data_IF_352377380162
#
_entry.id   IF_352377380162
#
_cell.length_a   1.000
_cell.length_b   1.000
_cell.length_c   1.000
_cell.angle_alpha   90.00
_cell.angle_beta   90.00
_cell.angle_gamma   90.00
#
_symmetry.space_group_name_H-M   'P 1'
#
loop_
_entity.id
_entity.type
_entity.pdbx_description
1 polymer ?
#
# COMPACT_ATOMS: atom_id res chain seq x y z
N UNK A 1 -13.73 15.98 -29.43
CA UNK A 1 -14.60 15.03 -28.34
C UNK A 1 -13.18 14.93 -27.37
N UNK A 2 -12.91 15.28 -27.00
CA UNK A 2 -11.01 15.15 -25.93
C UNK A 2 -11.13 13.85 -25.15
N UNK A 3 -11.68 12.97 -25.53
CA UNK A 3 -11.52 11.69 -24.26
C UNK A 3 -10.67 12.02 -23.09
N UNK A 4 -11.15 12.83 -21.58
CA UNK A 4 -10.47 12.81 -20.70
C UNK A 4 -10.41 11.86 -19.68
N UNK A 5 -8.90 11.06 -19.77
CA UNK A 5 -8.60 9.37 -19.03
C UNK A 5 -8.67 10.22 -17.96
N UNK A 6 -9.35 9.71 -17.17
CA UNK A 6 -9.36 9.76 -15.62
C UNK A 6 -8.00 9.31 -14.95
N UNK A 7 -7.73 10.09 -14.40
CA UNK A 7 -6.02 10.05 -13.75
C UNK A 7 -6.46 9.38 -12.24
N UNK A 8 -5.68 8.78 -12.44
CA UNK A 8 -5.86 7.29 -11.15
C UNK A 8 -4.80 7.53 -10.14
N UNK A 9 -3.45 7.92 -11.06
CA UNK A 9 -2.47 7.93 -9.87
C UNK A 9 -2.04 9.54 -9.58
N UNK A 10 -1.92 9.21 -8.11
CA UNK A 10 -1.69 10.30 -7.21
C UNK A 10 -0.24 11.37 -7.52
N UNK A 11 0.59 10.68 -7.93
CA UNK A 11 1.40 11.30 -8.55
C UNK A 11 0.97 12.26 -10.07
N UNK A 12 0.84 11.23 -10.71
CA UNK A 12 0.11 12.44 -12.58
C UNK A 12 -0.89 13.47 -12.00
N UNK A 13 -1.67 13.17 -10.60
CA UNK A 13 -2.47 14.48 -10.07
C UNK A 13 -1.52 15.38 -9.72
N UNK A 14 -0.61 15.29 -9.19
CA UNK A 14 0.25 15.57 -8.11
C UNK A 14 0.83 16.64 -9.80
N UNK A 15 1.58 16.11 -10.76
CA UNK A 15 1.80 16.82 -12.05
C UNK A 15 1.36 17.84 -12.46
N UNK A 16 -0.07 17.21 -12.82
CA UNK A 16 -1.54 18.46 -13.71
C UNK A 16 -1.43 19.47 -12.18
N UNK A 17 -1.39 19.45 -11.49
CA UNK A 17 -1.53 20.11 -9.91
C UNK A 17 -0.50 21.68 -9.94
N UNK A 18 1.14 20.83 -10.73
CA UNK A 18 1.69 21.64 -10.33
C UNK A 18 2.34 22.60 -11.85
N UNK A 19 1.38 21.81 -12.77
CA UNK A 19 1.25 22.42 -14.30
C UNK A 19 0.40 23.83 -14.49
N UNK A 20 -0.61 23.42 -13.28
CA UNK A 20 -1.80 24.49 -13.87
C UNK A 20 -1.74 25.46 -12.37
N UNK A 21 -0.96 24.95 -11.36
CA UNK A 21 -0.63 25.74 -9.90
C UNK A 21 0.51 25.92 -9.61
N UNK A 22 1.61 26.43 -10.73
CA UNK A 22 3.17 26.42 -10.29
C UNK A 22 3.27 27.02 -8.83
N UNK A 23 2.96 28.12 -8.45
CA UNK A 23 2.84 29.03 -7.42
C UNK A 23 2.70 28.23 -6.04
N UNK A 24 2.23 27.36 -6.07
CA UNK A 24 0.91 26.26 -4.82
C UNK A 24 1.92 24.90 -4.85
N UNK A 25 2.03 24.43 -5.84
CA UNK A 25 2.66 23.08 -6.14
C UNK A 25 3.93 22.99 -6.84
N UNK A 26 5.21 22.39 -6.65
CA UNK A 26 6.05 21.86 -6.72
C UNK A 26 6.42 20.33 -7.16
N UNK A 27 6.57 20.27 -8.62
CA UNK A 27 6.85 19.31 -9.09
C UNK A 27 8.44 18.35 -8.54
N UNK A 28 9.27 19.10 -8.73
CA UNK A 28 11.01 19.22 -8.32
C UNK A 28 11.22 20.66 -7.86
N UNK A 29 11.34 20.47 -6.66
CA UNK A 29 11.69 21.41 -5.55
C UNK A 29 11.12 21.60 -4.38
N UNK A 30 11.49 22.66 -3.03
CA UNK A 30 10.85 22.16 -2.17
C UNK A 30 9.33 22.75 -2.22
N UNK A 31 8.49 21.98 -1.51
CA UNK A 31 7.32 22.11 -1.18
C UNK A 31 6.86 23.42 -0.38
N UNK A 32 6.09 24.36 -0.80
CA UNK A 32 5.12 25.01 -0.22
C UNK A 32 4.04 24.94 0.76
N UNK A 33 3.80 25.45 1.84
CA UNK A 33 2.99 25.24 2.96
C UNK A 33 1.84 25.39 2.36
N UNK A 34 1.12 24.84 2.56
CA UNK A 34 -0.11 24.80 1.39
C UNK A 34 -1.63 25.87 2.65
N UNK A 35 -2.38 26.40 2.35
CA UNK A 35 -3.09 27.14 2.83
C UNK A 35 -4.88 25.67 3.74
N UNK A 36 -5.07 25.95 4.82
CA UNK A 36 -6.15 25.36 4.94
C UNK A 36 -7.06 25.42 4.40
N UNK A 37 -7.91 24.44 3.91
CA UNK A 37 -9.28 24.49 2.59
C UNK A 37 -8.54 24.68 1.31
N UNK A 38 -7.43 24.16 1.23
CA UNK A 38 -6.86 24.64 -0.36
C UNK A 38 -7.81 23.89 -0.90
N UNK A 39 -8.25 22.33 -0.48
CA UNK A 39 -8.94 21.50 -1.58
C UNK A 39 -10.43 21.87 -2.35
N UNK A 40 -11.22 23.11 -1.06
CA UNK A 40 -12.28 23.40 -1.44
C UNK A 40 -11.96 24.14 -2.76
N UNK A 41 -11.36 25.26 -3.07
CA UNK A 41 -10.52 25.92 -4.21
C UNK A 41 -10.42 24.97 -5.16
N UNK A 42 -9.75 24.60 -4.88
CA UNK A 42 -8.77 23.42 -6.07
C UNK A 42 -9.94 22.70 -6.54
N UNK A 43 -11.03 22.31 -5.76
CA UNK A 43 -12.29 21.95 -6.38
C UNK A 43 -13.11 22.25 -6.99
N UNK A 44 -13.42 23.81 -6.98
CA UNK A 44 -13.91 24.91 -7.49
C UNK A 44 -13.57 25.27 -9.18
N UNK A 45 -12.23 25.74 -8.79
CA UNK A 45 -11.17 25.66 -9.95
C UNK A 45 -11.61 24.36 -11.02
N UNK A 46 -10.94 23.23 -10.48
CA UNK A 46 -11.06 21.67 -11.42
C UNK A 46 -12.35 21.31 -11.47
N UNK A 47 -13.66 21.89 -10.94
CA UNK A 47 -14.92 21.65 -11.55
C UNK A 47 -15.13 21.29 -12.91
N UNK A 48 -13.97 22.30 -13.57
CA UNK A 48 -14.05 22.07 -15.45
C UNK A 48 -13.30 21.16 -15.92
N UNK A 49 -12.49 20.49 -15.12
CA UNK A 49 -11.44 19.68 -15.87
C UNK A 49 -11.79 18.31 -15.10
N UNK A 50 -12.41 17.62 -15.88
CA UNK A 50 -13.02 15.84 -15.31
C UNK A 50 -12.45 14.85 -15.63
N UNK A 51 -10.95 15.23 -15.90
CA UNK A 51 -9.47 14.36 -15.69
C UNK A 51 -9.24 13.92 -14.42
N UNK A 52 -9.49 14.39 -13.04
CA UNK A 52 -9.45 14.67 -11.58
C UNK A 52 -10.52 14.22 -10.93
N UNK A 53 -10.88 13.24 -10.42
CA UNK A 53 -11.95 13.14 -9.25
C UNK A 53 -12.06 13.71 -8.09
N UNK A 54 -12.79 13.93 -7.12
CA UNK A 54 -12.72 14.63 -5.90
C UNK A 54 -11.70 13.68 -4.47
N UNK A 55 -12.18 13.00 -5.18
CA UNK A 55 -11.77 11.87 -4.40
C UNK A 55 -10.39 11.51 -4.98
N UNK A 56 -10.14 11.29 -5.68
CA UNK A 56 -8.33 11.02 -6.54
C UNK A 56 -8.05 12.67 -5.78
N UNK A 57 -8.06 13.63 -5.91
CA UNK A 57 -7.89 15.20 -5.49
C UNK A 57 -7.42 14.69 -4.56
N UNK A 58 -8.01 14.30 -3.14
CA UNK A 58 -8.04 14.55 -2.16
C UNK A 58 -6.73 13.55 -1.39
N UNK A 59 -6.87 12.47 -2.44
CA UNK A 59 -5.78 11.05 -2.25
C UNK A 59 -4.34 11.66 -2.75
N UNK A 60 -4.49 12.56 -3.66
CA UNK A 60 -2.98 13.26 -4.19
C UNK A 60 -2.99 14.49 -3.47
N UNK A 61 -3.57 15.40 -2.55
CA UNK A 61 -3.01 16.35 -2.12
C UNK A 61 -2.43 15.59 -0.27
N UNK A 62 -3.06 14.30 -0.28
CA UNK A 62 -2.52 14.22 1.23
C UNK A 62 -1.54 13.23 1.01
N UNK A 63 -1.05 12.60 -0.35
CA UNK A 63 0.23 12.14 -0.41
C UNK A 63 0.74 13.28 -0.81
N UNK A 64 0.87 14.02 -1.22
CA UNK A 64 1.51 15.41 -1.00
C UNK A 64 2.27 15.71 -0.23
N UNK A 65 1.37 16.51 1.12
CA UNK A 65 1.31 16.71 2.46
C UNK A 65 2.01 15.66 3.46
N UNK A 66 1.57 14.55 3.12
CA UNK A 66 2.60 13.84 4.04
C UNK A 66 3.76 12.75 3.37
N UNK A 67 4.42 13.35 2.33
CA UNK A 67 5.77 13.31 2.03
C UNK A 67 6.77 14.52 2.68
N UNK A 68 8.18 13.51 2.80
CA UNK A 68 9.18 14.29 3.44
C UNK A 68 9.64 15.57 3.20
N UNK A 69 9.38 15.48 1.78
CA UNK A 69 9.89 16.59 1.05
C UNK A 69 8.87 18.09 1.65
N UNK A 70 7.74 17.60 1.98
CA UNK A 70 6.99 18.99 2.45
C UNK A 70 7.24 18.85 3.94
N UNK A 71 6.90 17.89 4.69
CA UNK A 71 7.41 17.39 6.21
C UNK A 71 8.44 18.70 6.94
N UNK A 72 9.85 18.79 5.96
CA UNK A 72 10.73 19.38 5.73
C UNK A 72 10.81 21.16 5.65
N UNK A 73 9.71 21.72 5.08
CA UNK A 73 9.27 22.68 4.55
C UNK A 73 8.08 23.55 5.38
N UNK A 74 7.61 22.97 6.55
CA UNK A 74 7.10 22.87 7.91
C UNK A 74 7.97 23.71 9.15
N UNK A 75 8.41 25.07 8.73
CA UNK A 75 9.18 25.67 10.13
C UNK A 75 8.86 26.73 10.49
N UNK A 76 9.50 27.29 11.36
CA UNK A 76 8.91 28.50 12.28
C UNK A 76 8.83 30.06 10.96
N UNK A 77 8.20 30.95 11.24
CA UNK A 77 8.07 31.85 10.02
C UNK A 77 8.00 31.73 8.78
N UNK A 78 7.24 30.25 8.10
CA UNK A 78 6.74 29.71 7.10
C UNK A 78 6.00 30.44 7.41
N UNK A 79 5.08 30.49 5.78
CA UNK A 79 3.92 31.44 5.72
C UNK A 79 3.47 30.31 4.94
N UNK A 80 1.71 29.83 4.53
CA UNK A 80 1.30 29.34 4.18
C UNK A 80 0.89 29.89 2.72
N UNK A 81 0.72 29.19 1.35
CA UNK A 81 0.59 29.37 0.13
C UNK A 81 -0.52 28.77 -0.28
N UNK A 82 -1.47 29.84 -0.78
CA UNK A 82 -2.90 29.90 -1.57
C UNK A 82 -2.22 29.52 -3.12
N UNK A 83 -3.48 29.14 -3.69
CA UNK A 83 -3.53 28.71 -5.17
C UNK A 83 -2.85 29.56 -6.36
N UNK A 84 -3.42 31.05 -6.00
CA UNK A 84 -2.36 31.95 -6.71
C UNK A 84 -1.02 32.51 -5.76
N UNK A 85 -0.49 31.86 -4.82
CA UNK A 85 0.77 32.02 -4.51
C UNK A 85 0.37 33.06 -3.87
N UNK A 86 -0.41 33.23 -3.17
CA UNK A 86 -0.31 34.50 -2.23
C UNK A 86 -0.08 34.00 -0.69
N UNK A 87 0.44 34.82 -0.20
CA UNK A 87 1.42 34.24 1.48
C UNK A 87 -0.32 34.73 2.55
N UNK A 88 -0.73 33.50 3.49
CA UNK A 88 -1.76 33.26 3.63
C UNK A 88 -1.07 33.29 5.06
N UNK A 89 -1.80 32.47 5.54
CA UNK A 89 -1.60 32.56 7.20
C UNK A 89 -0.27 31.77 7.83
N UNK A 90 0.56 32.21 8.61
CA UNK A 90 1.00 31.84 9.70
C UNK A 90 1.03 30.13 10.20
N UNK A 91 2.35 29.96 10.22
CA UNK A 91 2.63 28.32 10.52
C UNK A 91 2.51 28.00 12.50
N UNK A 92 1.30 27.83 12.73
CA UNK A 92 1.92 27.77 14.38
C UNK A 92 2.33 26.88 14.87
N UNK A 93 3.23 27.24 16.05
CA UNK A 93 3.82 26.37 16.44
C UNK A 93 3.77 24.32 16.40
N UNK A 94 2.14 24.61 16.80
CA UNK A 94 1.59 23.48 17.44
C UNK A 94 2.03 22.25 15.65
N UNK A 95 1.24 22.97 14.77
CA UNK A 95 1.70 22.54 13.63
C UNK A 95 3.08 22.17 13.10
N UNK A 96 4.25 22.69 13.39
CA UNK A 96 5.60 22.66 13.03
C UNK A 96 6.39 22.14 13.94
N UNK A 97 5.77 21.45 15.37
CA UNK A 97 6.33 20.19 16.62
C UNK A 97 5.50 18.86 15.56
N UNK A 98 4.13 18.73 15.26
CA UNK A 98 3.64 17.83 14.29
C UNK A 98 4.36 17.42 13.57
N UNK A 99 4.64 18.02 12.43
CA UNK A 99 5.15 17.81 11.22
C UNK A 99 6.67 17.21 11.80
N UNK A 100 7.51 17.91 12.66
CA UNK A 100 8.68 17.60 12.77
C UNK A 100 8.58 16.17 13.40
N UNK A 101 7.63 15.91 14.14
CA UNK A 101 7.22 14.27 15.12
C UNK A 101 7.11 13.35 13.87
N UNK A 102 6.16 13.75 12.61
CA UNK A 102 5.61 12.99 11.68
C UNK A 102 7.00 12.29 11.34
N UNK A 103 7.90 13.00 10.54
CA UNK A 103 9.16 13.62 9.73
C UNK A 103 9.88 12.13 10.56
N UNK A 104 10.28 12.16 11.65
CA UNK A 104 11.31 11.47 12.40
C UNK A 104 10.74 10.07 12.95
N UNK A 105 9.36 9.59 12.98
CA UNK A 105 8.86 8.83 13.09
C UNK A 105 8.56 8.04 11.70
N UNK A 106 8.44 8.91 10.11
CA UNK A 106 8.27 8.18 9.04
C UNK A 106 9.81 7.75 8.59
N UNK A 107 10.89 8.35 8.85
CA UNK A 107 12.12 7.95 8.84
C UNK A 107 12.91 6.52 9.54
N UNK A 108 12.52 6.74 11.11
CA UNK A 108 12.17 5.66 11.90
C UNK A 108 11.82 4.42 11.21
N UNK A 109 10.52 4.71 10.50
CA UNK A 109 9.79 3.36 9.95
C UNK A 109 10.72 3.03 8.89
N UNK A 110 11.29 4.16 8.38
CA UNK A 110 11.98 3.62 7.16
C UNK A 110 12.93 2.78 7.12
N UNK A 111 13.71 3.11 8.37
CA UNK A 111 15.19 2.97 8.72
C UNK A 111 14.55 1.22 9.31
N UNK A 112 13.80 0.78 9.92
CA UNK A 112 13.50 -0.30 9.99
C UNK A 112 13.27 -1.27 9.06
N UNK A 113 12.21 -0.76 8.40
CA UNK A 113 11.78 -1.73 6.78
C UNK A 113 13.22 -1.58 6.25
N UNK A 114 14.76 -0.84 6.32
CA UNK A 114 15.22 -1.53 5.13
C UNK A 114 16.26 -2.50 6.13
N UNK A 115 16.40 -1.99 7.38
CA UNK A 115 17.28 -2.92 8.58
C UNK A 115 16.45 -4.45 8.28
N UNK A 116 14.99 -4.89 8.26
CA UNK A 116 14.84 -5.53 8.01
C UNK A 116 14.46 -6.47 6.52
N UNK A 117 15.00 -5.29 5.70
CA UNK A 117 15.28 -6.37 4.52
C UNK A 117 16.97 -6.48 3.86
N UNK A 118 17.76 -6.10 4.62
CA UNK A 118 19.05 -5.89 4.86
C UNK A 118 19.23 -7.83 5.31
N UNK A 119 19.62 -9.20 3.95
CA UNK A 119 20.26 -10.09 4.04
C UNK A 119 21.19 -9.72 5.57
N UNK A 120 21.30 -10.81 6.74
CA UNK A 120 22.93 -10.96 7.33
C UNK A 120 23.40 -11.46 6.39
N UNK A 121 24.50 -10.52 5.59
CA UNK A 121 26.02 -10.74 4.93
C UNK A 121 27.09 -9.93 5.47
N UNK A 122 27.48 -10.22 6.45
CA UNK A 122 28.93 -9.83 6.93
C UNK A 122 29.23 -10.32 8.15
N UNK A 123 29.50 -11.66 7.30
CA UNK A 123 31.10 -11.97 8.24
C UNK A 123 32.05 -12.57 6.76
N UNK A 124 32.95 -11.79 6.64
CA UNK A 124 34.12 -11.88 6.33
C UNK A 124 34.52 -12.75 5.47
N UNK A 125 34.68 -12.24 4.14
CA UNK A 125 36.04 -12.94 3.17
C UNK A 125 36.09 -12.08 1.69
N UNK A 126 37.62 -12.12 1.83
CA UNK A 126 37.89 -10.75 0.74
C UNK A 126 37.80 -11.39 -0.57
N UNK A 127 36.79 -10.37 -1.42
CA UNK A 127 36.48 -10.60 -2.95
C UNK A 127 37.98 -10.13 -3.68
N UNK A 128 38.48 -11.26 -4.31
CA UNK A 128 39.20 -10.69 -5.53
C UNK A 128 38.90 -10.34 -6.58
N UNK A 129 39.30 -9.54 -7.24
CA UNK A 129 38.79 -8.56 -8.74
C UNK A 129 38.52 -9.18 -10.06
N UNK A 130 37.59 -9.10 -10.80
CA UNK A 130 37.52 -9.05 -12.08
C UNK A 130 38.23 -10.05 -13.02
N UNK A 131 37.59 -10.07 -14.30
CA UNK A 131 36.67 -9.37 -14.96
C UNK A 131 35.72 -9.38 -16.11
N UNK A 132 34.41 -8.63 -16.57
CA UNK A 132 33.55 -8.47 -17.47
C UNK A 132 33.84 -9.49 -19.14
N UNK A 133 33.12 -9.98 -19.48
CA UNK A 133 33.29 -10.31 -20.96
C UNK A 133 31.81 -10.01 -21.79
N UNK A 134 31.32 -9.32 -21.95
CA UNK A 134 29.97 -9.49 -23.39
C UNK A 134 29.92 -10.79 -23.94
N UNK A 135 28.47 -11.38 -24.09
CA UNK A 135 27.38 -11.30 -25.70
C UNK A 135 26.87 -11.44 -25.07
N UNK A 136 25.39 -11.15 -25.84
CA UNK A 136 24.28 -12.04 -26.99
C UNK A 136 24.43 -13.78 -26.93
N UNK A 137 23.06 -14.14 -26.45
CA UNK A 137 22.33 -14.56 -27.73
C UNK A 137 21.09 -15.73 -27.03
N UNK A 138 19.80 -16.10 -27.52
CA UNK A 138 18.69 -16.62 -28.36
C UNK A 138 19.09 -18.02 -27.38
N UNK A 139 17.55 -18.14 -27.20
CA UNK A 139 16.25 -19.64 -26.93
C UNK A 139 16.02 -20.26 -25.82
N UNK A 140 15.04 -20.53 -25.99
CA UNK A 140 14.43 -21.21 -25.30
C UNK A 140 14.59 -22.77 -24.63
N UNK A 141 14.10 -23.20 -23.45
CA UNK A 141 13.34 -24.40 -23.40
C UNK A 141 12.84 -24.39 -21.52
N UNK A 142 11.54 -24.67 -21.45
CA UNK A 142 11.14 -25.71 -20.27
C UNK A 142 12.02 -25.46 -18.84
N UNK A 143 11.24 -25.59 -18.08
CA UNK A 143 11.26 -25.50 -16.85
C UNK A 143 10.89 -25.96 -15.84
N UNK A 144 11.39 -27.30 -15.77
CA UNK A 144 10.80 -28.11 -14.87
C UNK A 144 12.23 -29.24 -14.42
N UNK A 145 12.39 -29.74 -13.08
CA UNK A 145 11.99 -29.74 -12.06
C UNK A 145 13.11 -29.30 -10.98
N UNK A 146 12.86 -29.45 -9.71
CA UNK A 146 13.37 -30.00 -8.35
C UNK A 146 13.39 -28.60 -7.26
N UNK A 147 13.04 -28.83 -6.47
CA UNK A 147 12.94 -29.73 -5.10
C UNK A 147 12.23 -29.35 -3.74
N UNK A 148 11.53 -29.86 -3.82
CA UNK A 148 10.50 -30.06 -2.19
C UNK A 148 11.15 -29.02 -0.51
N UNK A 149 9.99 -28.63 -0.08
CA UNK A 149 10.18 -28.58 1.08
C UNK A 149 8.81 -29.12 1.51
N UNK A 150 8.47 -30.35 2.19
CA UNK A 150 7.24 -30.73 2.66
C UNK A 150 5.55 -30.57 2.89
N UNK A 151 5.12 -31.50 2.35
CA UNK A 151 3.85 -31.30 2.99
C UNK A 151 3.02 -31.28 3.90
N UNK A 152 2.05 -30.87 4.37
CA UNK A 152 1.41 -31.06 5.45
C UNK A 152 -0.39 -31.40 4.77
N UNK A 153 -0.17 -32.51 4.62
CA UNK A 153 -1.50 -33.05 3.49
C UNK A 153 -2.63 -32.43 4.59
N UNK A 154 -3.31 -31.96 3.91
CA UNK A 154 -4.75 -31.00 4.32
C UNK A 154 -5.82 -31.98 3.25
N UNK A 155 -6.34 -33.56 3.12
CA UNK A 155 -7.58 -33.84 2.59
C UNK A 155 -8.44 -33.11 2.37
N UNK A 156 -8.70 -32.76 0.98
CA UNK A 156 -9.95 -32.40 0.22
C UNK A 156 -10.67 -33.65 0.88
N UNK A 157 -11.86 -33.03 1.73
CA UNK A 157 -12.94 -33.76 1.83
C UNK A 157 -13.98 -33.74 0.86
N UNK A 158 -13.94 -34.64 0.35
CA UNK A 158 -15.44 -34.59 -0.68
C UNK A 158 -16.77 -35.44 -0.38
N UNK A 159 -16.52 -35.64 0.90
CA UNK A 159 -17.64 -35.72 1.50
C UNK A 159 -18.39 -35.54 3.06
N UNK A 160 -19.30 -35.20 3.45
CA UNK A 160 -20.01 -34.56 4.58
C UNK A 160 -19.43 -35.29 5.75
N UNK A 161 -19.64 -36.77 5.17
CA UNK A 161 -19.70 -37.96 6.32
C UNK A 161 -18.53 -37.76 7.37
N UNK A 162 -17.14 -37.14 6.19
CA UNK A 162 -16.12 -37.46 7.24
C UNK A 162 -15.76 -36.37 7.83
N UNK A 163 -17.01 -35.27 8.30
CA UNK A 163 -16.86 -34.19 9.23
C UNK A 163 -17.36 -34.67 10.57
N UNK A 164 -16.50 -34.08 11.47
CA UNK A 164 -17.37 -33.81 12.91
C UNK A 164 -17.20 -32.66 13.52
N UNK A 165 -18.09 -32.40 14.08
CA UNK A 165 -18.72 -31.44 14.87
C UNK A 165 -17.47 -30.95 15.91
N UNK A 166 -16.83 -29.72 15.90
CA UNK A 166 -15.98 -29.70 17.29
C UNK A 166 -14.35 -29.39 16.52
N UNK A 167 -14.39 -31.19 14.90
CA UNK A 167 -13.02 -30.78 14.52
C UNK A 167 -12.77 -29.30 13.50
N UNK A 168 -10.88 -29.24 14.19
CA UNK A 168 -10.28 -28.46 13.81
C UNK A 168 -9.90 -28.62 12.28
N UNK A 169 -10.53 -27.99 11.32
CA UNK A 169 -10.08 -27.53 10.03
C UNK A 169 -9.78 -26.50 9.27
N UNK A 170 -9.36 -26.42 8.13
CA UNK A 170 -8.34 -25.47 7.75
C UNK A 170 -9.56 -24.84 6.40
N UNK A 171 -9.66 -23.36 6.68
CA UNK A 171 -11.21 -22.56 5.64
C UNK A 171 -10.32 -21.85 4.76
N UNK A 172 -10.78 -21.85 3.12
CA UNK A 172 -10.24 -20.71 2.47
C UNK A 172 -11.19 -19.83 2.20
N UNK A 173 -11.29 -18.99 2.88
CA UNK A 173 -12.18 -17.05 3.33
C UNK A 173 -11.34 -16.40 1.74
N UNK A 174 -12.26 -15.79 1.22
CA UNK A 174 -11.17 -15.04 -0.07
C UNK A 174 -10.07 -15.16 -0.21
N UNK A 175 -9.50 -16.28 -1.03
CA UNK A 175 -8.04 -16.64 -1.39
C UNK A 175 -6.93 -16.99 -0.23
N UNK A 176 -7.61 -16.70 1.26
CA UNK A 176 -6.65 -16.93 2.19
C UNK A 176 -7.57 -18.00 3.23
N UNK A 177 -6.10 -19.19 3.13
CA UNK A 177 -6.51 -20.08 4.31
C UNK A 177 -6.67 -19.76 5.76
N UNK A 178 -7.52 -20.16 6.87
CA UNK A 178 -7.62 -19.37 7.89
C UNK A 178 -7.69 -20.84 8.91
N UNK A 179 -7.61 -20.83 10.04
CA UNK A 179 -7.83 -22.01 11.35
C UNK A 179 -9.20 -21.44 11.57
N UNK A 180 -10.26 -22.78 11.79
CA UNK A 180 -11.43 -22.54 12.46
C UNK A 180 -12.22 -24.05 12.57
N UNK A 181 -12.59 -23.90 13.89
CA UNK A 181 -13.62 -25.50 14.42
C UNK A 181 -14.86 -25.45 13.86
N UNK A 182 -15.49 -26.24 13.36
CA UNK A 182 -16.93 -26.67 12.24
C UNK A 182 -17.89 -27.00 14.14
N UNK A 183 -18.97 -25.89 13.56
CA UNK A 183 -20.05 -26.02 14.70
C UNK A 183 -20.81 -26.27 14.44
N UNK A 184 -21.57 -26.39 12.99
CA UNK A 184 -22.36 -27.25 12.48
C UNK A 184 -22.34 -27.50 11.32
N UNK A 185 -23.31 -28.92 10.43
CA UNK A 185 -22.78 -29.44 9.30
C UNK A 185 -24.01 -29.83 8.70
N UNK A 186 -24.50 -28.95 7.64
CA UNK A 186 -25.88 -28.90 7.45
C UNK A 186 -25.39 -30.14 5.62
N UNK A 187 -26.53 -30.43 5.21
CA UNK A 187 -26.45 -31.42 4.07
C UNK A 187 -25.66 -30.14 2.83
N UNK A 188 -25.47 -29.27 2.44
CA UNK A 188 -24.83 -28.77 1.80
C UNK A 188 -23.65 -27.18 2.25
N UNK A 189 -23.96 -26.72 3.55
CA UNK A 189 -23.46 -25.40 4.10
C UNK A 189 -23.00 -26.34 5.53
N UNK A 190 -21.80 -25.48 5.72
CA UNK A 190 -20.60 -25.84 6.85
C UNK A 190 -20.76 -24.43 7.39
N UNK A 191 -21.27 -24.84 8.70
CA UNK A 191 -20.62 -23.30 9.48
C UNK A 191 -19.17 -23.45 10.72
N UNK A 192 -18.00 -22.80 9.95
CA UNK A 192 -16.72 -23.00 10.98
C UNK A 192 -16.58 -21.24 11.40
N UNK A 193 -16.74 -21.55 12.85
CA UNK A 193 -15.99 -20.69 13.98
C UNK A 193 -14.30 -20.72 13.72
N UNK A 194 -14.19 -19.45 12.84
CA UNK A 194 -12.74 -19.08 13.32
C UNK A 194 -12.83 -18.97 14.11
N UNK A 195 -11.05 -18.98 13.91
CA UNK A 195 -10.12 -18.78 15.70
C UNK A 195 -10.31 -16.98 15.87
N UNK A 196 -10.50 -16.29 14.83
CA UNK A 196 -10.79 -14.89 14.98
C UNK A 196 -12.34 -14.56 15.63
N UNK A 197 -12.80 -15.68 16.23
CA UNK A 197 -14.16 -15.57 16.31
C UNK A 197 -15.64 -15.34 15.76
N UNK A 198 -15.03 -15.29 14.62
CA UNK A 198 -16.02 -15.05 13.16
C UNK A 198 -16.48 -16.88 13.15
N UNK A 199 -17.89 -16.58 13.02
CA UNK A 199 -18.94 -17.69 12.03
C UNK A 199 -19.00 -17.41 11.09
N UNK A 200 -18.52 -18.45 9.80
CA UNK A 200 -18.85 -18.34 8.86
C UNK A 200 -18.99 -19.54 7.73
N UNK A 201 -20.72 -19.28 6.92
CA UNK A 201 -21.12 -19.73 6.52
C UNK A 201 -19.87 -20.16 5.15
N UNK A 202 -19.72 -22.03 4.70
CA UNK A 202 -18.55 -22.19 3.96
C UNK A 202 -18.93 -23.32 3.24
N UNK A 203 -18.87 -23.73 1.81
CA UNK A 203 -19.15 -24.48 1.00
C UNK A 203 -18.22 -26.19 1.83
N UNK A 204 -17.93 -26.59 1.13
CA UNK A 204 -17.12 -27.97 1.37
C UNK A 204 -16.14 -28.03 0.82
N UNK A 205 -15.70 -27.65 -0.85
CA UNK A 205 -15.21 -27.50 -1.59
C UNK A 205 -14.09 -26.19 -0.92
N UNK A 206 -14.25 -25.40 -0.44
CA UNK A 206 -13.60 -24.74 0.74
C UNK A 206 -13.03 -24.60 2.00
N UNK A 207 -13.72 -26.42 2.41
CA UNK A 207 -13.19 -26.69 4.07
C UNK A 207 -11.48 -27.89 3.47
N UNK A 208 -11.10 -27.43 4.02
CA UNK A 208 -9.77 -28.67 4.27
C UNK A 208 -9.85 -28.82 5.51
N UNK A 209 -9.44 -30.10 5.52
CA UNK A 209 -9.07 -31.34 6.90
C UNK A 209 -8.06 -31.23 6.80
N UNK A 210 -7.60 -30.80 8.17
CA UNK A 210 -6.30 -31.05 8.81
C UNK A 210 -6.22 -32.30 9.15
N UNK A 211 -5.18 -33.27 8.53
CA UNK A 211 -4.75 -34.65 9.07
C UNK A 211 -3.96 -34.35 10.40
#
# INVERSE_FOLDING_TARGET
MNSTAKLTDNKAIIALLAEQFPQCFSLKGEAKPLKIGLFQELSERLAEDERVSKTQLRGAIRHYTTSWRYLRCIKAGAKRVDLDGNLGDELTQEHIEHAQQTLAESQAKAKQREAAKKPAESTDKPRKAKPARAKVATKARSSKPAKATKVETGVKVEDVSALKIDQKVLVTVAKTPMNGTIVDIAKSDVKVQLTSGMVVKVKLDQILAKA
#
